data_IF_354169494123
#
_entry.id   IF_354169494123
#
_cell.length_a   1.000
_cell.length_b   1.000
_cell.length_c   1.000
_cell.angle_alpha   90.00
_cell.angle_beta   90.00
_cell.angle_gamma   90.00
#
_symmetry.space_group_name_H-M   'P 1'
#
loop_
_entity.id
_entity.type
_entity.pdbx_description
1 polymer ?
#
# COMPACT_ATOMS: atom_id res chain seq x y z
N UNK A 1 -11.32 14.29 -24.02
CA UNK A 1 -10.26 12.55 -24.98
C UNK A 1 -11.36 12.28 -25.62
N UNK A 2 -11.76 12.34 -26.48
CA UNK A 2 -12.74 11.78 -27.76
C UNK A 2 -12.32 10.81 -28.36
N UNK A 3 -12.79 9.61 -27.58
CA UNK A 3 -12.58 7.97 -28.74
C UNK A 3 -12.71 8.11 -29.54
N UNK A 4 -11.53 7.42 -30.43
CA UNK A 4 -11.63 7.14 -32.04
C UNK A 4 -13.07 6.46 -32.15
N UNK A 5 -13.45 7.47 -33.28
CA UNK A 5 -15.07 6.90 -33.60
C UNK A 5 -15.23 5.27 -34.84
N UNK A 6 -14.17 5.13 -34.60
CA UNK A 6 -13.64 3.49 -35.91
C UNK A 6 -13.65 2.72 -34.60
N UNK A 7 -13.46 2.76 -33.98
CA UNK A 7 -13.38 1.78 -32.54
C UNK A 7 -14.75 1.45 -31.92
N UNK A 8 -15.12 2.48 -31.82
CA UNK A 8 -16.80 2.50 -30.80
C UNK A 8 -17.64 1.69 -31.99
N UNK A 9 -17.50 1.97 -33.19
CA UNK A 9 -18.28 1.59 -34.55
C UNK A 9 -18.17 0.10 -34.57
N UNK A 10 -16.87 -0.19 -35.03
CA UNK A 10 -16.34 -1.93 -34.94
C UNK A 10 -16.95 -2.68 -33.57
N UNK A 11 -16.94 -1.80 -32.23
CA UNK A 11 -17.73 -2.83 -31.40
C UNK A 11 -18.72 -3.14 -31.59
N UNK A 12 -19.94 -2.07 -31.82
CA UNK A 12 -21.22 -2.21 -31.67
C UNK A 12 -21.96 -2.97 -33.11
N UNK A 13 -21.12 -2.71 -34.30
CA UNK A 13 -21.59 -3.95 -35.17
C UNK A 13 -21.19 -5.35 -34.94
N UNK A 14 -20.42 -5.45 -34.30
CA UNK A 14 -20.24 -6.86 -33.66
C UNK A 14 -21.01 -7.63 -32.64
N UNK A 15 -21.33 -6.48 -31.98
CA UNK A 15 -22.68 -6.60 -31.06
C UNK A 15 -24.11 -6.76 -31.67
N UNK A 16 -24.16 -5.81 -33.00
CA UNK A 16 -25.64 -6.52 -34.03
C UNK A 16 -25.32 -7.63 -34.93
N UNK A 17 -24.58 -8.10 -34.88
CA UNK A 17 -24.42 -9.24 -36.21
C UNK A 17 -25.59 -10.21 -35.25
N UNK A 18 -26.67 -10.04 -35.71
CA UNK A 18 -27.59 -11.36 -35.32
C UNK A 18 -27.43 -12.63 -35.91
N UNK A 19 -26.79 -13.13 -35.27
CA UNK A 19 -26.35 -14.80 -36.53
C UNK A 19 -27.68 -15.46 -36.23
N UNK A 20 -28.28 -15.67 -37.57
CA UNK A 20 -29.32 -16.56 -37.60
C UNK A 20 -28.98 -18.04 -37.06
N UNK A 21 -29.33 -18.23 -36.10
CA UNK A 21 -29.22 -19.85 -35.75
C UNK A 21 -29.78 -20.79 -36.63
N UNK A 22 -29.35 -21.97 -36.81
CA UNK A 22 -29.80 -22.96 -37.83
C UNK A 22 -30.66 -23.40 -36.52
N UNK A 23 -32.05 -24.19 -36.75
CA UNK A 23 -32.97 -25.32 -36.65
C UNK A 23 -32.41 -25.79 -35.24
N UNK A 24 -31.42 -26.00 -35.25
CA UNK A 24 -30.54 -27.13 -34.43
C UNK A 24 -29.95 -26.44 -33.14
N UNK A 25 -29.23 -25.20 -33.15
CA UNK A 25 -28.80 -24.24 -33.13
C UNK A 25 -30.02 -23.40 -31.86
N UNK A 26 -30.93 -23.45 -32.35
CA UNK A 26 -32.18 -23.23 -31.54
C UNK A 26 -33.00 -24.01 -30.76
N UNK A 27 -32.61 -25.06 -31.18
CA UNK A 27 -33.08 -26.38 -29.65
C UNK A 27 -32.33 -26.47 -28.68
N UNK A 28 -30.59 -25.67 -28.52
CA UNK A 28 -30.31 -25.61 -27.37
C UNK A 28 -29.17 -27.11 -27.07
N UNK A 29 -29.85 -28.16 -27.58
CA UNK A 29 -29.26 -29.22 -27.11
C UNK A 29 -28.13 -29.21 -27.65
N UNK A 30 -27.35 -28.83 -28.93
CA UNK A 30 -25.44 -28.83 -29.49
C UNK A 30 -25.05 -28.17 -28.09
N UNK A 31 -25.11 -26.84 -27.82
CA UNK A 31 -24.59 -26.00 -26.44
C UNK A 31 -24.80 -27.00 -25.24
N UNK A 32 -26.14 -27.27 -24.71
CA UNK A 32 -25.55 -28.26 -23.46
C UNK A 32 -25.12 -29.37 -23.66
N UNK A 33 -24.80 -29.71 -24.41
CA UNK A 33 -23.86 -30.95 -25.38
C UNK A 33 -22.55 -30.69 -24.55
N UNK A 34 -22.13 -29.55 -25.69
CA UNK A 34 -21.04 -28.76 -25.48
C UNK A 34 -20.29 -28.67 -24.15
N UNK A 35 -21.49 -27.61 -23.21
CA UNK A 35 -21.11 -27.48 -21.79
C UNK A 35 -20.84 -28.66 -20.97
N UNK A 36 -21.88 -30.23 -20.88
CA UNK A 36 -21.55 -30.80 -20.20
C UNK A 36 -20.13 -31.33 -20.26
N UNK A 37 -20.02 -31.89 -22.10
CA UNK A 37 -18.28 -32.28 -22.16
C UNK A 37 -17.43 -31.47 -21.85
N UNK A 38 -17.97 -29.86 -22.28
CA UNK A 38 -16.22 -29.41 -21.32
C UNK A 38 -16.25 -29.62 -19.86
N UNK A 39 -17.93 -29.25 -18.71
CA UNK A 39 -17.43 -29.94 -17.40
C UNK A 39 -17.29 -31.28 -17.22
N UNK A 40 -17.52 -31.86 -18.06
CA UNK A 40 -16.52 -33.59 -18.12
C UNK A 40 -15.48 -33.68 -18.14
N UNK A 41 -14.60 -33.07 -19.14
CA UNK A 41 -13.32 -33.00 -19.32
C UNK A 41 -12.85 -32.55 -18.12
N UNK A 42 -13.25 -31.45 -17.56
CA UNK A 42 -12.90 -30.34 -16.69
C UNK A 42 -12.85 -31.21 -15.44
N UNK A 43 -13.46 -32.50 -15.36
CA UNK A 43 -12.89 -33.50 -13.84
C UNK A 43 -12.05 -34.26 -13.62
N UNK A 44 -11.37 -34.18 -14.92
CA UNK A 44 -10.24 -35.13 -14.91
C UNK A 44 -9.11 -33.88 -14.85
N UNK A 45 -9.14 -32.81 -14.61
CA UNK A 45 -8.46 -31.88 -14.78
C UNK A 45 -7.54 -32.02 -13.16
N UNK A 46 -6.04 -31.98 -13.47
CA UNK A 46 -5.86 -31.98 -12.42
C UNK A 46 -6.13 -30.69 -11.66
N UNK A 47 -6.12 -30.61 -9.89
CA UNK A 47 -6.17 -30.24 -9.21
C UNK A 47 -5.38 -29.03 -8.84
N UNK A 48 -6.06 -27.75 -8.87
CA UNK A 48 -5.12 -26.22 -8.39
C UNK A 48 -4.99 -26.05 -7.22
N UNK A 49 -6.42 -26.80 -6.18
CA UNK A 49 -6.57 -26.13 -4.79
C UNK A 49 -5.58 -26.65 -4.01
N UNK A 50 -5.01 -25.57 -2.71
CA UNK A 50 -4.49 -26.04 -1.56
C UNK A 50 -5.45 -26.68 -0.44
N UNK A 51 -4.44 -27.75 0.12
CA UNK A 51 -4.87 -28.49 0.91
C UNK A 51 -4.79 -27.65 2.71
N UNK A 52 -5.63 -26.85 2.66
CA UNK A 52 -5.64 -25.95 3.78
C UNK A 52 -6.13 -27.25 5.03
N UNK A 53 -5.42 -26.95 6.20
CA UNK A 53 -4.39 -26.37 6.87
C UNK A 53 -2.95 -26.93 6.62
N UNK A 54 -2.69 -28.26 5.80
CA UNK A 54 -1.37 -28.88 5.91
C UNK A 54 -0.99 -27.75 4.29
N UNK A 55 -1.39 -27.58 3.74
CA UNK A 55 -0.65 -26.29 2.93
C UNK A 55 -1.41 -24.92 3.15
N UNK A 56 -0.55 -23.83 2.92
CA UNK A 56 -0.84 -22.64 3.04
C UNK A 56 0.13 -21.84 2.09
N UNK A 57 -0.91 -20.74 1.80
CA UNK A 57 -0.36 -19.98 1.06
C UNK A 57 0.78 -19.10 1.41
N UNK A 58 1.67 -18.47 0.62
CA UNK A 58 2.90 -17.91 0.70
C UNK A 58 2.20 -16.70 0.43
N UNK A 59 2.17 -15.49 1.08
CA UNK A 59 1.35 -14.16 0.35
C UNK A 59 2.88 -13.51 -0.18
N UNK A 60 2.23 -12.82 -1.38
CA UNK A 60 3.65 -11.87 -2.10
C UNK A 60 3.95 -10.57 -1.13
N UNK A 61 5.08 -10.13 -1.28
CA UNK A 61 5.54 -8.94 -0.62
C UNK A 61 4.71 -7.81 -0.55
N UNK A 62 3.68 -7.77 -1.67
CA UNK A 62 2.52 -6.82 -1.57
C UNK A 62 1.70 -6.53 -0.22
N UNK A 63 1.48 -8.07 0.28
CA UNK A 63 0.10 -8.11 0.74
C UNK A 63 -0.21 -7.72 1.92
N UNK A 64 -1.22 -7.41 2.75
CA UNK A 64 -1.22 -6.40 2.96
C UNK A 64 -2.07 -7.32 4.36
N UNK A 65 -1.43 -7.84 5.24
CA UNK A 65 -2.09 -9.07 6.62
C UNK A 65 -2.22 -7.89 7.86
N UNK A 66 -1.78 -8.93 9.11
CA UNK A 66 -2.02 -8.34 9.92
C UNK A 66 -1.17 -6.68 10.27
N UNK A 67 -1.57 -5.72 10.91
CA UNK A 67 -0.39 -4.63 10.95
C UNK A 67 0.52 -5.22 12.66
N UNK A 68 1.72 -5.11 12.41
CA UNK A 68 2.48 -5.31 13.27
C UNK A 68 3.88 -4.16 13.64
N UNK A 69 4.41 -3.90 15.21
CA UNK A 69 5.40 -3.12 15.42
C UNK A 69 6.54 -3.48 15.21
N UNK A 70 7.49 -2.58 14.45
CA UNK A 70 9.35 -3.35 14.09
C UNK A 70 9.49 -3.38 16.00
N UNK A 71 10.43 -4.61 15.90
CA UNK A 71 11.27 -4.68 17.42
C UNK A 71 12.68 -4.54 16.59
N UNK A 72 13.46 -3.39 16.99
CA UNK A 72 14.70 -3.39 16.49
C UNK A 72 15.96 -3.14 17.83
N UNK A 73 16.49 -4.35 17.56
CA UNK A 73 17.63 -4.52 19.04
C UNK A 73 17.27 -4.46 20.25
N UNK A 74 15.78 -5.09 20.92
CA UNK A 74 14.70 -5.18 21.64
C UNK A 74 14.06 -4.63 22.39
N UNK A 75 14.38 -3.14 21.58
CA UNK A 75 13.15 -1.82 21.72
C UNK A 75 12.61 -1.66 20.72
N UNK A 76 11.12 -1.53 20.84
CA UNK A 76 10.17 -0.91 19.94
C UNK A 76 10.71 0.31 18.85
N UNK A 77 10.25 0.24 17.30
CA UNK A 77 10.95 1.36 16.41
C UNK A 77 10.14 2.53 16.61
N UNK A 78 9.14 2.66 17.35
CA UNK A 78 7.66 3.08 17.36
C UNK A 78 7.82 4.71 18.22
N UNK A 79 8.13 6.31 17.89
CA UNK A 79 8.33 7.36 18.28
C UNK A 79 7.40 7.77 19.20
N UNK A 80 5.80 7.30 19.09
CA UNK A 80 4.62 7.44 19.06
C UNK A 80 4.16 8.82 18.95
N UNK A 81 4.58 9.13 17.36
CA UNK A 81 4.32 10.21 16.73
C UNK A 81 3.15 10.47 16.97
N UNK A 82 1.74 9.42 16.55
CA UNK A 82 0.66 9.10 16.74
C UNK A 82 -0.19 9.62 15.05
N UNK A 83 0.71 9.64 14.05
CA UNK A 83 -0.16 9.42 12.83
C UNK A 83 -0.76 7.93 12.28
N UNK A 84 -0.12 7.41 12.64
CA UNK A 84 -1.29 6.14 12.06
C UNK A 84 -2.15 6.21 13.04
N UNK A 85 -2.47 6.50 14.40
CA UNK A 85 -4.17 6.41 14.70
C UNK A 85 -4.70 8.02 14.30
N UNK A 86 -4.26 8.54 13.20
CA UNK A 86 -5.22 9.70 12.74
C UNK A 86 -5.90 9.35 11.66
N UNK A 87 -4.81 8.52 11.29
CA UNK A 87 -4.90 7.83 9.92
C UNK A 87 -5.57 6.71 9.38
N UNK A 88 -5.68 6.54 10.76
CA UNK A 88 -6.62 5.24 10.93
C UNK A 88 -7.78 5.13 10.28
N UNK A 89 -8.55 5.01 9.23
CA UNK A 89 -9.89 5.16 8.51
C UNK A 89 -10.83 5.15 10.03
N UNK A 90 -11.16 3.57 10.32
CA UNK A 90 -11.77 2.99 11.34
C UNK A 90 -11.81 3.11 13.08
N UNK A 91 -10.41 3.86 12.81
CA UNK A 91 -10.18 4.47 14.29
C UNK A 91 -9.84 3.45 14.80
N UNK A 92 -9.38 2.23 14.73
CA UNK A 92 -8.81 1.38 15.11
C UNK A 92 -7.54 1.01 16.19
N UNK A 93 -6.56 2.36 16.07
CA UNK A 93 -5.60 2.08 16.90
C UNK A 93 -5.66 3.10 17.73
N UNK A 94 -5.33 2.65 19.08
CA UNK A 94 -4.91 3.92 20.56
C UNK A 94 -3.70 3.72 20.75
N UNK A 95 -3.29 5.08 21.34
CA UNK A 95 -2.02 4.74 21.62
C UNK A 95 -1.79 6.48 23.14
N UNK A 96 -0.85 5.49 23.55
CA UNK A 96 -0.59 7.25 24.56
C UNK A 96 1.52 7.17 24.60
N UNK A 97 1.71 8.48 24.24
CA UNK A 97 2.85 8.62 24.36
C UNK A 97 3.20 8.87 25.65
N UNK A 98 4.59 8.67 25.97
CA UNK A 98 5.26 8.77 27.17
C UNK A 98 6.73 9.32 27.09
N UNK A 99 7.56 9.85 27.70
CA UNK A 99 8.76 10.73 27.29
C UNK A 99 9.92 9.91 28.64
N UNK A 100 11.35 9.64 27.86
CA UNK A 100 12.33 8.99 29.11
C UNK A 100 13.26 9.82 28.85
N UNK A 101 13.92 10.58 29.29
CA UNK A 101 15.35 11.72 29.61
C UNK A 101 16.26 10.45 29.61
N UNK A 102 16.43 9.77 29.82
CA UNK A 102 17.61 8.61 29.90
C UNK A 102 17.33 7.61 28.09
N UNK A 103 16.51 8.01 27.44
CA UNK A 103 16.57 7.19 26.62
C UNK A 103 17.03 7.77 25.15
N UNK A 104 17.99 7.63 24.45
CA UNK A 104 18.30 8.29 23.07
C UNK A 104 16.90 8.60 22.01
N UNK A 105 15.75 8.00 22.51
CA UNK A 105 14.41 8.39 21.53
C UNK A 105 13.66 9.52 22.02
N UNK A 106 13.91 9.82 23.53
CA UNK A 106 13.19 10.70 24.43
C UNK A 106 11.61 10.28 24.23
N UNK A 107 11.26 9.70 23.32
CA UNK A 107 9.87 9.33 23.10
C UNK A 107 9.25 8.00 22.85
N UNK A 108 8.89 7.18 23.27
CA UNK A 108 8.22 6.18 23.11
C UNK A 108 6.96 5.63 23.46
N UNK A 109 5.88 4.81 22.85
CA UNK A 109 4.66 4.62 23.02
C UNK A 109 4.67 3.31 24.47
N UNK A 110 4.00 4.08 25.93
CA UNK A 110 3.79 3.36 26.76
C UNK A 110 2.54 2.62 26.37
N UNK A 111 1.67 2.89 25.76
CA UNK A 111 0.60 1.95 25.47
C UNK A 111 0.08 2.39 24.23
N UNK A 112 -0.07 0.92 23.46
CA UNK A 112 -0.45 1.05 22.18
C UNK A 112 -1.29 -0.15 21.69
N UNK A 113 -2.39 0.24 21.37
CA UNK A 113 -3.38 -1.21 20.99
C UNK A 113 -4.02 -1.18 19.61
N UNK A 114 -4.43 -2.18 19.10
CA UNK A 114 -4.93 -2.14 17.84
C UNK A 114 -6.21 -3.10 17.64
N UNK A 115 -7.56 -2.85 17.88
CA UNK A 115 -8.13 -3.53 17.87
C UNK A 115 -8.59 -4.18 16.34
N UNK A 116 -8.28 -5.34 16.18
CA UNK A 116 -8.52 -6.29 15.04
C UNK A 116 -9.49 -6.26 14.11
N UNK A 117 -10.71 -6.09 15.30
CA UNK A 117 -12.27 -6.76 14.51
C UNK A 117 -12.56 -4.92 13.62
N UNK A 118 -11.97 -3.93 14.67
CA UNK A 118 -12.54 -2.69 13.58
C UNK A 118 -11.38 -2.46 12.55
N UNK A 119 -10.21 -3.28 12.67
CA UNK A 119 -8.79 -3.16 11.69
C UNK A 119 -9.62 -3.28 10.30
N UNK A 120 -9.61 -3.05 9.28
CA UNK A 120 -9.74 -2.68 7.38
C UNK A 120 -8.66 -3.29 6.75
N UNK A 121 -7.55 -3.45 7.63
CA UNK A 121 -6.09 -3.96 6.80
C UNK A 121 -5.87 -3.49 5.34
N UNK A 122 -6.37 -1.57 5.86
CA UNK A 122 -5.76 -0.93 4.73
C UNK A 122 -4.56 -0.37 4.01
N UNK A 123 -3.73 -0.67 4.98
CA UNK A 123 -1.90 0.11 5.11
C UNK A 123 -2.07 1.31 5.37
N UNK A 124 -3.12 2.25 5.75
CA UNK A 124 -2.37 3.90 5.81
C UNK A 124 -1.72 4.18 7.26
N UNK A 125 -2.07 2.94 7.99
CA UNK A 125 -0.68 3.00 9.07
C UNK A 125 0.37 3.49 8.56
N UNK A 126 0.86 2.14 7.47
CA UNK A 126 2.18 2.05 7.33
C UNK A 126 2.42 2.93 6.62
N UNK A 127 1.65 3.69 5.32
CA UNK A 127 2.07 4.58 4.62
C UNK A 127 2.62 5.95 5.08
N UNK A 128 1.86 6.30 6.15
CA UNK A 128 1.93 7.49 6.99
C UNK A 128 3.23 7.51 8.25
N UNK A 129 3.36 6.37 8.24
CA UNK A 129 4.54 5.94 9.56
C UNK A 129 6.12 6.69 9.16
N UNK A 130 6.47 7.43 9.67
CA UNK A 130 8.23 8.03 9.28
C UNK A 130 8.93 7.25 9.73
N UNK A 131 8.81 6.60 10.64
CA UNK A 131 9.89 5.70 11.40
C UNK A 131 9.73 3.99 10.55
N UNK A 132 8.86 3.75 10.05
CA UNK A 132 8.88 2.62 9.50
C UNK A 132 8.48 1.74 10.59
N UNK A 133 7.98 2.26 11.89
CA UNK A 133 7.89 1.54 12.94
C UNK A 133 6.38 0.17 12.96
N UNK A 134 5.68 0.94 12.08
CA UNK A 134 4.42 -0.17 11.70
C UNK A 134 4.63 -0.65 10.52
N UNK A 135 4.10 -1.91 10.26
CA UNK A 135 4.18 -2.31 9.16
C UNK A 135 3.27 -3.90 8.45
N UNK A 136 2.34 -3.97 7.71
CA UNK A 136 1.91 -5.28 7.23
C UNK A 136 2.60 -6.43 7.10
N UNK A 137 2.13 -7.42 7.99
CA UNK A 137 3.03 -8.65 7.94
C UNK A 137 2.11 -9.70 6.67
N UNK A 138 2.66 -10.63 6.76
CA UNK A 138 1.95 -11.65 5.88
C UNK A 138 0.89 -12.34 6.58
N UNK A 139 1.02 -12.39 7.96
CA UNK A 139 -0.08 -12.71 8.60
C UNK A 139 -1.68 -12.68 8.12
N UNK A 140 -2.33 -13.79 7.87
CA UNK A 140 -3.26 -13.54 7.45
C UNK A 140 -4.94 -14.70 8.17
N UNK A 141 -4.08 -15.60 8.92
CA UNK A 141 -4.77 -16.70 9.82
C UNK A 141 -5.18 -16.29 11.24
N UNK A 142 -5.58 -15.29 10.96
CA UNK A 142 -6.53 -14.28 12.32
C UNK A 142 -7.96 -14.87 13.14
N UNK A 143 -7.57 -15.65 14.10
CA UNK A 143 -9.07 -16.41 14.84
C UNK A 143 -8.90 -15.45 15.99
N UNK A 144 -10.05 -15.24 16.64
CA UNK A 144 -10.20 -15.01 18.10
C UNK A 144 -11.17 -15.28 19.02
N UNK A 145 -11.09 -16.03 19.86
CA UNK A 145 -12.42 -16.08 20.28
C UNK A 145 -13.33 -15.67 21.45
N UNK A 146 -12.61 -13.80 21.89
CA UNK A 146 -13.82 -13.12 21.92
C UNK A 146 -12.74 -11.60 21.68
N UNK A 147 -14.14 -10.92 21.90
CA UNK A 147 -13.42 -9.72 21.30
C UNK A 147 -12.47 -9.02 22.31
N UNK A 148 -12.17 -9.29 23.56
CA UNK A 148 -10.84 -9.01 24.09
C UNK A 148 -9.80 -9.39 23.62
N UNK A 149 -9.76 -10.66 23.08
CA UNK A 149 -8.20 -11.33 22.48
C UNK A 149 -8.21 -11.04 21.14
N UNK A 150 -9.41 -9.97 20.41
CA UNK A 150 -8.97 -9.24 19.14
C UNK A 150 -8.63 -8.16 19.49
N UNK A 151 -8.28 -7.39 21.07
CA UNK A 151 -7.59 -6.39 21.16
C UNK A 151 -6.06 -6.59 21.39
N UNK A 152 -4.99 -6.44 20.20
CA UNK A 152 -3.58 -6.68 19.98
C UNK A 152 -2.87 -5.47 20.89
N UNK A 153 -2.33 -5.47 22.42
CA UNK A 153 -1.22 -4.74 23.37
C UNK A 153 -0.21 -5.03 22.24
N UNK A 154 0.77 -3.32 22.82
CA UNK A 154 2.24 -3.28 22.55
C UNK A 154 3.03 -4.87 22.10
N UNK A 155 2.95 -5.48 23.05
CA UNK A 155 3.96 -7.24 23.32
C UNK A 155 3.41 -7.95 22.11
N UNK A 156 2.18 -8.02 22.12
CA UNK A 156 1.52 -8.80 20.82
C UNK A 156 1.85 -8.13 19.34
N UNK A 157 1.97 -7.01 19.38
CA UNK A 157 2.04 -6.78 18.30
C UNK A 157 4.01 -6.52 17.89
N UNK A 158 4.79 -6.27 18.37
CA UNK A 158 6.13 -6.80 18.40
C UNK A 158 6.14 -7.66 17.88
N UNK A 159 7.42 -7.65 16.62
CA UNK A 159 7.77 -8.33 15.85
C UNK A 159 9.30 -7.87 15.33
N UNK A 160 10.23 -8.64 15.43
CA UNK A 160 11.47 -8.78 15.28
C UNK A 160 11.76 -8.13 13.57
N UNK A 161 12.75 -7.58 13.68
CA UNK A 161 13.01 -6.58 12.20
C UNK A 161 13.40 -7.96 11.43
N UNK A 162 14.03 -8.84 11.40
CA UNK A 162 14.47 -10.05 10.63
C UNK A 162 13.46 -10.72 10.32
N UNK A 163 12.24 -10.75 10.92
CA UNK A 163 11.36 -11.54 10.14
C UNK A 163 10.35 -10.57 9.51
N UNK A 164 10.26 -9.20 9.14
CA UNK A 164 10.13 -8.67 8.58
C UNK A 164 10.65 -7.74 7.47
N UNK A 165 12.40 -8.50 7.06
CA UNK A 165 13.18 -8.28 6.45
C UNK A 165 12.18 -7.85 4.81
N UNK A 166 12.14 -8.73 4.23
CA UNK A 166 10.97 -8.83 3.25
C UNK A 166 10.12 -7.52 2.98
N UNK A 167 9.01 -7.40 3.67
CA UNK A 167 8.21 -6.20 3.48
C UNK A 167 8.77 -5.10 3.84
N UNK A 168 10.26 -4.56 4.62
CA UNK A 168 10.64 -3.73 4.78
C UNK A 168 11.29 -3.33 3.72
N UNK A 169 12.29 -4.42 2.99
CA UNK A 169 13.31 -4.04 1.14
C UNK A 169 12.09 -3.81 0.60
N UNK A 170 10.57 -4.25 0.40
CA UNK A 170 9.90 -3.89 -0.54
C UNK A 170 8.79 -2.40 -0.13
N UNK A 171 9.03 -2.14 0.67
CA UNK A 171 8.77 -0.66 0.91
C UNK A 171 9.55 0.61 1.02
N UNK A 172 10.63 -0.07 1.04
CA UNK A 172 11.90 1.25 0.43
C UNK A 172 12.05 1.43 -0.75
N UNK A 173 11.99 -0.07 -1.62
CA UNK A 173 12.06 -0.03 -2.98
C UNK A 173 10.26 0.48 -3.44
N UNK A 174 9.36 0.58 -2.95
CA UNK A 174 7.93 1.29 -3.35
C UNK A 174 8.17 2.19 -2.97
N UNK A 175 8.64 3.21 -2.10
CA UNK A 175 8.83 4.96 -1.77
C UNK A 175 9.70 5.25 -2.74
N UNK A 176 10.98 4.18 -3.06
CA UNK A 176 12.19 5.24 -3.91
C UNK A 176 11.35 5.00 -5.28
N UNK A 177 10.83 4.15 -5.65
CA UNK A 177 9.95 4.21 -7.03
C UNK A 177 8.72 5.05 -7.59
N UNK A 178 8.12 5.73 -6.28
CA UNK A 178 7.12 6.66 -6.28
C UNK A 178 7.33 8.01 -5.88
N UNK A 179 8.61 8.27 -5.24
CA UNK A 179 9.27 9.33 -5.00
C UNK A 179 10.27 9.94 -5.15
N UNK A 180 11.09 8.46 -6.32
CA UNK A 180 12.70 9.01 -6.55
C UNK A 180 12.65 10.43 -7.42
N UNK A 181 11.38 10.34 -8.34
CA UNK A 181 11.75 11.69 -9.09
C UNK A 181 11.47 12.71 -8.10
N UNK A 182 10.75 12.50 -6.83
CA UNK A 182 10.57 13.68 -6.82
C UNK A 182 12.09 14.10 -5.39
N UNK A 183 12.73 13.35 -5.16
CA UNK A 183 14.01 13.22 -4.11
C UNK A 183 15.49 13.63 -4.94
N UNK A 184 15.33 13.29 -6.37
CA UNK A 184 16.19 13.45 -7.52
C UNK A 184 15.66 14.69 -8.09
N UNK A 185 14.71 15.48 -7.59
CA UNK A 185 13.90 16.96 -8.00
C UNK A 185 14.43 17.61 -6.71
N UNK A 186 14.38 17.54 -5.63
CA UNK A 186 15.22 17.91 -4.30
C UNK A 186 16.43 17.94 -4.50
N UNK A 187 17.31 17.18 -4.68
CA UNK A 187 18.61 16.77 -4.91
C UNK A 187 19.35 17.91 -5.83
N UNK A 188 18.48 17.91 -7.32
CA UNK A 188 19.09 18.92 -8.30
C UNK A 188 18.35 20.13 -7.95
N UNK A 189 17.51 20.74 -7.26
CA UNK A 189 17.24 21.82 -6.41
C UNK A 189 17.79 22.25 -5.53
N UNK A 190 18.41 21.60 -5.14
CA UNK A 190 19.24 21.73 -3.59
C UNK A 190 18.18 22.00 -2.59
N UNK A 191 17.25 21.33 -2.41
CA UNK A 191 15.88 21.43 -1.65
C UNK A 191 16.16 20.36 -0.56
N UNK A 192 16.59 20.37 0.61
CA UNK A 192 17.21 19.75 1.74
C UNK A 192 15.74 19.43 2.06
N UNK A 193 16.17 18.15 2.65
CA UNK A 193 14.70 17.01 3.24
C UNK A 193 14.15 17.54 4.30
N UNK A 194 13.26 17.29 4.90
CA UNK A 194 12.65 17.67 6.42
C UNK A 194 13.42 17.25 7.35
N UNK A 195 14.03 16.44 7.04
CA UNK A 195 14.80 15.49 7.84
C UNK A 195 16.26 16.31 8.44
N UNK A 196 16.70 17.52 8.19
CA UNK A 196 17.64 18.23 8.18
C UNK A 196 17.55 19.67 9.00
N UNK A 197 17.70 18.90 10.50
CA UNK A 197 17.59 19.85 11.83
C UNK A 197 18.54 20.75 11.53
N UNK A 198 19.29 21.05 10.71
CA UNK A 198 19.97 22.21 10.31
C UNK A 198 18.84 23.34 9.59
N UNK A 199 17.86 22.80 9.23
CA UNK A 199 17.23 24.08 8.44
C UNK A 199 17.16 25.10 9.08
N UNK A 200 17.58 26.60 8.85
CA UNK A 200 17.16 27.81 9.11
C UNK A 200 16.06 28.24 8.91
N UNK A 201 15.27 28.37 10.10
CA UNK A 201 13.70 28.39 10.02
C UNK A 201 13.24 29.88 9.70
N UNK A 202 14.57 31.03 9.14
CA UNK A 202 15.09 31.80 8.69
C UNK A 202 14.32 32.22 7.39
N UNK A 203 14.41 31.18 6.74
CA UNK A 203 14.10 31.76 5.03
C UNK A 203 12.80 31.57 4.63
N UNK A 204 12.05 31.28 5.54
CA UNK A 204 10.36 31.74 5.14
C UNK A 204 9.97 31.28 4.51
N UNK A 205 10.23 30.73 3.23
CA UNK A 205 9.75 30.45 2.14
C UNK A 205 8.98 29.77 1.78
N UNK A 206 7.66 29.67 1.75
CA UNK A 206 6.64 28.81 1.47
C UNK A 206 6.16 28.03 0.03
N UNK A 207 5.73 27.01 0.11
CA UNK A 207 5.40 26.17 -1.21
C UNK A 207 5.41 26.95 -2.11
N UNK A 208 4.44 28.06 -1.86
CA UNK A 208 4.06 28.95 -3.11
C UNK A 208 5.47 29.50 -3.65
N UNK A 209 5.73 30.16 -2.89
CA UNK A 209 7.25 31.06 -3.04
C UNK A 209 8.10 30.17 -4.08
N UNK A 210 8.02 29.10 -3.30
CA UNK A 210 9.26 27.62 -4.37
C UNK A 210 8.81 27.88 -5.86
N UNK A 211 7.44 27.56 -5.74
CA UNK A 211 6.56 27.28 -7.24
C UNK A 211 6.94 28.41 -8.30
N UNK A 212 6.50 29.68 -7.41
CA UNK A 212 7.25 31.03 -8.42
C UNK A 212 8.64 31.24 -8.88
N UNK A 213 8.97 30.89 -7.70
CA UNK A 213 10.84 30.78 -7.73
C UNK A 213 11.24 29.90 -9.22
N UNK A 214 10.71 28.96 -9.23
CA UNK A 214 10.64 27.92 -10.22
C UNK A 214 10.19 28.52 -12.03
N UNK A 215 9.13 29.16 -11.42
CA UNK A 215 8.31 29.72 -12.97
C UNK A 215 9.30 30.41 -13.39
N UNK A 216 10.11 31.29 -12.58
CA UNK A 216 10.66 32.48 -12.93
C UNK A 216 12.13 31.99 -13.30
N UNK A 217 12.68 30.38 -13.03
CA UNK A 217 13.72 30.54 -13.53
C UNK A 217 13.92 29.77 -14.59
N UNK A 218 12.80 28.67 -15.15
CA UNK A 218 12.61 28.03 -16.20
C UNK A 218 11.74 29.62 -17.39
N UNK A 219 11.32 30.84 -17.06
CA UNK A 219 11.43 31.71 -18.11
C UNK A 219 12.16 32.05 -18.47
N UNK A 220 13.61 32.30 -17.45
CA UNK A 220 14.36 32.98 -17.53
C UNK A 220 15.18 32.13 -18.79
N UNK A 221 15.48 30.44 -18.63
CA UNK A 221 16.14 29.69 -18.92
C UNK A 221 15.60 29.48 -20.74
N UNK A 222 14.11 29.57 -21.04
CA UNK A 222 13.64 29.98 -21.83
C UNK A 222 13.97 30.99 -22.54
N UNK A 223 13.97 32.26 -22.15
CA UNK A 223 14.67 33.36 -22.72
C UNK A 223 16.10 33.02 -23.14
N UNK A 224 16.98 32.69 -22.45
CA UNK A 224 18.35 32.30 -23.00
C UNK A 224 18.19 31.39 -24.15
N UNK A 225 17.46 30.90 -24.19
CA UNK A 225 17.73 29.68 -25.64
C UNK A 225 17.10 30.30 -26.81
N UNK A 226 16.56 31.62 -27.15
CA UNK A 226 16.47 31.70 -28.22
C UNK A 226 17.48 33.24 -28.66
N UNK A 227 18.53 33.39 -27.99
CA UNK A 227 19.70 34.27 -28.56
C UNK A 227 20.56 33.64 -29.27
N UNK A 228 20.17 32.56 -30.34
CA UNK A 228 21.75 32.60 -31.15
C UNK A 228 20.94 32.63 -33.02
#
# INVERSE_FOLDING_TARGET
MELDKPVANALTEDFQRERKLSFLENLYLPEIFKGLWYTFKQMFAPTFTMNYPEEKWDPPSIFRGRPVLVEDNGKERCVACGLCARACPPLAISMQANEDEDDPKERYPDFFEINMLRCIYCGCCEDVCPEEAIVMSKDYDIVFESREDAIYDKERLLVPKEDLKERLDFLKEYRNNQFGQFWDFQEENNIHSVRDRDRDWNTGLSLVDMLEQQKRNDETKASSNWSV
#
